data_IF_351943427301
#
_entry.id   IF_351943427301
#
_cell.length_a   1.000
_cell.length_b   1.000
_cell.length_c   1.000
_cell.angle_alpha   90.00
_cell.angle_beta   90.00
_cell.angle_gamma   90.00
#
_symmetry.space_group_name_H-M   'P 1'
#
loop_
_entity.id
_entity.type
_entity.pdbx_description
1 polymer ?
#
# COMPACT_ATOMS: atom_id res chain seq x y z
N UNK A 1 40.17 0.68 -30.49
CA UNK A 1 38.83 1.69 -30.30
C UNK A 1 38.48 1.61 -28.80
N UNK A 2 38.54 2.08 -28.20
CA UNK A 2 38.48 2.32 -26.62
C UNK A 2 36.65 1.84 -25.97
N UNK A 3 36.47 1.33 -25.82
CA UNK A 3 34.92 0.86 -25.28
C UNK A 3 34.55 1.84 -24.26
N UNK A 4 33.57 1.80 -23.72
CA UNK A 4 32.39 1.90 -22.05
C UNK A 4 31.08 1.71 -22.48
N UNK A 5 30.69 1.24 -22.04
CA UNK A 5 29.64 0.69 -20.88
C UNK A 5 28.86 2.21 -20.27
N UNK A 6 27.23 2.06 -20.53
CA UNK A 6 26.63 2.66 -19.86
C UNK A 6 25.49 1.87 -19.82
N UNK A 7 24.67 1.73 -18.86
CA UNK A 7 23.00 0.92 -18.65
C UNK A 7 22.09 2.51 -18.59
N UNK A 8 20.83 2.46 -19.25
CA UNK A 8 20.53 3.59 -18.96
C UNK A 8 19.11 3.15 -17.87
N UNK A 9 20.08 3.74 -16.58
CA UNK A 9 19.39 4.08 -15.92
C UNK A 9 18.73 5.33 -15.72
N UNK A 10 17.14 4.87 -15.70
CA UNK A 10 16.29 6.26 -15.94
C UNK A 10 16.37 7.12 -14.44
N UNK A 11 16.80 8.52 -14.41
CA UNK A 11 16.18 9.30 -13.16
C UNK A 11 15.32 10.13 -13.11
N UNK A 12 14.71 9.87 -11.99
CA UNK A 12 14.13 11.12 -11.54
C UNK A 12 12.23 10.84 -10.94
N UNK A 13 12.69 10.78 -9.81
CA UNK A 13 11.44 12.13 -9.45
C UNK A 13 11.84 12.33 -7.66
N UNK A 14 12.35 13.59 -7.82
CA UNK A 14 13.24 14.08 -6.83
C UNK A 14 11.45 14.65 -5.75
N UNK A 15 11.15 14.09 -4.86
CA UNK A 15 10.12 14.84 -3.74
C UNK A 15 10.87 14.99 -2.67
N UNK A 16 11.05 16.51 -3.12
CA UNK A 16 11.58 17.21 -1.55
C UNK A 16 10.17 17.07 -0.64
N UNK A 17 10.34 16.56 0.54
CA UNK A 17 9.57 17.03 1.60
C UNK A 17 10.56 17.28 2.99
N UNK A 18 9.95 18.21 3.03
CA UNK A 18 10.58 19.08 4.58
C UNK A 18 9.31 19.35 5.46
N UNK A 19 8.67 18.67 5.86
CA UNK A 19 7.83 18.57 6.99
C UNK A 19 7.56 17.61 8.07
N UNK A 20 8.20 18.08 9.06
CA UNK A 20 7.99 17.65 10.75
C UNK A 20 7.72 15.97 11.13
N UNK A 21 8.47 15.25 11.36
CA UNK A 21 8.85 14.11 12.25
C UNK A 21 7.69 13.55 12.13
N UNK A 22 7.03 12.26 10.87
CA UNK A 22 6.69 11.43 11.06
C UNK A 22 6.94 9.73 10.84
N UNK A 23 7.17 9.18 11.76
CA UNK A 23 7.89 7.78 12.53
C UNK A 23 7.93 7.14 11.37
N UNK A 24 9.46 6.82 10.66
CA UNK A 24 9.54 5.82 9.52
C UNK A 24 9.84 5.09 9.76
N UNK A 25 8.27 3.91 9.67
CA UNK A 25 7.82 2.53 9.43
C UNK A 25 6.75 2.83 8.62
N UNK A 26 6.08 2.86 7.63
CA UNK A 26 5.53 2.87 6.22
C UNK A 26 5.22 1.08 6.12
N UNK A 27 4.69 0.29 6.85
CA UNK A 27 4.12 -1.02 7.11
C UNK A 27 3.46 -0.65 6.11
N UNK A 28 3.20 -2.05 5.16
CA UNK A 28 2.33 -1.55 3.87
C UNK A 28 0.88 -2.75 3.89
N UNK A 29 0.04 -2.63 3.71
CA UNK A 29 -1.31 -3.91 4.34
C UNK A 29 -1.05 -5.12 3.43
N UNK A 30 0.31 -5.39 2.50
CA UNK A 30 0.73 -6.75 2.47
C UNK A 30 1.60 -7.02 3.34
N UNK A 31 2.24 -6.16 4.66
CA UNK A 31 3.12 -6.94 5.86
C UNK A 31 2.28 -7.38 6.95
N UNK A 32 0.96 -6.60 6.84
CA UNK A 32 -0.36 -7.26 7.92
C UNK A 32 -0.37 -8.19 8.17
N UNK A 33 -0.27 -8.86 9.41
CA UNK A 33 -1.03 -10.59 9.72
C UNK A 33 -2.68 -10.67 9.91
N UNK A 34 -2.84 -11.79 9.83
CA UNK A 34 -4.23 -12.13 9.73
C UNK A 34 -5.07 -11.80 11.31
N UNK A 35 -6.28 -11.18 11.70
CA UNK A 35 -6.31 -10.30 12.71
C UNK A 35 -5.87 -9.02 13.05
N UNK A 36 -5.34 -8.60 12.86
CA UNK A 36 -4.36 -7.43 12.52
C UNK A 36 -5.34 -5.98 12.38
N UNK A 37 -5.63 -5.04 13.34
CA UNK A 37 -6.53 -4.01 13.02
C UNK A 37 -5.87 -2.60 12.75
N UNK A 38 -5.73 -2.41 11.85
CA UNK A 38 -4.47 -1.25 10.62
C UNK A 38 -5.67 0.00 10.39
N UNK A 39 -5.09 0.98 10.64
CA UNK A 39 -5.52 2.72 10.05
C UNK A 39 -4.91 2.48 8.67
N UNK A 40 -5.26 3.19 7.92
CA UNK A 40 -5.01 3.55 6.22
C UNK A 40 -4.33 4.88 6.58
N UNK A 41 -3.28 4.76 6.10
CA UNK A 41 -2.41 6.33 6.65
C UNK A 41 -2.28 6.73 5.47
N UNK A 42 -2.00 6.29 4.22
CA UNK A 42 -1.72 6.73 2.77
C UNK A 42 -1.85 5.83 1.78
N UNK A 43 -1.96 6.22 0.83
CA UNK A 43 -1.82 5.14 -0.47
C UNK A 43 -1.80 5.68 -2.02
N UNK A 44 -0.60 4.97 -2.37
CA UNK A 44 0.44 5.65 -3.32
C UNK A 44 -0.36 6.50 -4.36
N UNK A 45 -0.14 7.46 -5.13
CA UNK A 45 -1.05 8.10 -6.30
C UNK A 45 -1.00 7.44 -7.86
N UNK A 46 0.03 6.78 -8.27
CA UNK A 46 0.21 6.04 -8.93
C UNK A 46 -0.03 4.13 -8.52
N UNK A 47 -0.63 3.23 -9.25
CA UNK A 47 -1.74 4.14 -10.70
C UNK A 47 -2.39 3.93 -10.43
N UNK A 48 -3.27 5.69 -11.07
CA UNK A 48 -4.39 6.22 -10.53
C UNK A 48 -5.69 5.52 -10.41
N UNK A 49 -5.62 4.41 -11.27
CA UNK A 49 -7.23 3.77 -12.01
C UNK A 49 -7.21 3.08 -10.12
N UNK A 50 -6.33 2.41 -9.73
CA UNK A 50 -6.20 1.78 -8.56
C UNK A 50 -6.40 2.27 -7.36
N UNK A 51 -6.09 3.59 -6.99
CA UNK A 51 -6.63 4.36 -5.79
C UNK A 51 -7.77 4.98 -6.49
N UNK A 52 -8.37 5.11 -7.40
CA UNK A 52 -9.81 5.61 -7.57
C UNK A 52 -10.48 4.36 -7.37
N UNK A 53 -9.97 2.94 -7.97
CA UNK A 53 -11.11 2.06 -7.05
C UNK A 53 -11.09 1.17 -5.90
N UNK A 54 -9.92 1.70 -4.79
CA UNK A 54 -9.76 1.29 -3.64
C UNK A 54 -10.47 2.75 -2.62
N UNK A 55 -10.44 3.98 -3.63
CA UNK A 55 -11.53 5.17 -2.80
C UNK A 55 -13.63 4.67 -2.99
N UNK A 56 -13.18 4.22 -4.02
CA UNK A 56 -14.66 3.54 -4.65
C UNK A 56 -15.34 2.30 -3.67
N UNK A 57 -14.16 1.70 -3.24
CA UNK A 57 -14.69 0.72 -1.81
C UNK A 57 -14.14 1.37 -0.84
N UNK A 58 -14.30 2.02 -1.08
CA UNK A 58 -14.55 2.61 0.87
C UNK A 58 -12.80 2.53 1.71
N UNK A 59 -12.25 2.08 0.69
CA UNK A 59 -10.40 2.21 1.24
C UNK A 59 -9.82 3.52 0.92
N UNK A 60 -10.08 4.53 2.06
CA UNK A 60 -9.21 5.87 2.35
C UNK A 60 -8.82 5.94 3.20
N UNK A 61 -7.52 6.74 3.25
CA UNK A 61 -6.45 7.70 4.37
C UNK A 61 -7.34 7.90 5.48
N UNK A 62 -7.16 7.38 6.95
CA UNK A 62 -8.27 7.70 7.46
C UNK A 62 -8.83 6.72 8.10
N UNK A 63 -9.56 5.82 7.20
CA UNK A 63 -10.46 4.60 7.65
C UNK A 63 -9.47 3.75 8.36
N UNK A 64 -10.09 3.09 9.32
CA UNK A 64 -9.52 1.56 10.41
C UNK A 64 -10.34 0.13 8.99
N UNK A 65 -9.16 -0.59 8.96
CA UNK A 65 -9.53 -1.91 8.40
C UNK A 65 -8.93 -2.98 9.38
N UNK A 66 -9.10 -4.14 8.92
CA UNK A 66 -9.01 -4.96 9.78
C UNK A 66 -8.69 -7.27 8.74
N UNK A 67 -7.89 -6.72 8.51
CA UNK A 67 -7.25 -8.35 8.04
C UNK A 67 -7.60 -9.15 8.92
N UNK A 68 -8.80 -10.09 7.70
CA UNK A 68 -9.43 -11.06 8.02
C UNK A 68 -8.76 -12.87 7.66
N UNK A 69 -7.87 -12.33 6.84
CA UNK A 69 -7.23 -14.35 6.06
C UNK A 69 -6.83 -14.05 4.77
N UNK A 70 -5.94 -14.58 4.67
CA UNK A 70 -5.28 -14.77 3.33
C UNK A 70 -6.09 -16.13 2.90
N UNK A 71 -5.82 -16.29 1.62
CA UNK A 71 -5.96 -16.87 0.61
C UNK A 71 -5.28 -17.96 0.49
N UNK A 72 -5.09 -19.35 0.70
CA UNK A 72 -4.62 -20.62 0.60
C UNK A 72 -3.41 -20.71 0.36
N UNK A 73 -2.94 -19.80 -1.08
CA UNK A 73 -2.01 -19.97 -1.77
C UNK A 73 -1.64 -18.22 -1.62
N UNK A 74 -1.77 -17.53 0.06
CA UNK A 74 -0.72 -15.87 0.12
C UNK A 74 -1.98 -15.06 -0.72
N UNK A 75 -2.35 -14.97 -2.19
CA UNK A 75 -3.15 -14.69 -2.48
C UNK A 75 -4.65 -14.43 -3.44
N UNK A 76 -5.76 -13.95 -3.12
CA UNK A 76 -5.99 -12.12 -2.18
C UNK A 76 -5.98 -12.30 -0.92
N UNK A 77 -5.60 -11.35 -0.38
CA UNK A 77 -6.38 -10.98 0.96
C UNK A 77 -7.51 -10.71 0.96
N UNK A 78 -8.27 -10.93 2.40
CA UNK A 78 -9.76 -10.34 2.44
C UNK A 78 -9.01 -9.62 3.99
N UNK A 79 -9.91 -8.40 3.40
CA UNK A 79 -10.11 -7.13 4.62
C UNK A 79 -11.84 -6.93 5.01
N UNK A 80 -11.64 -6.53 6.17
CA UNK A 80 -12.78 -5.86 6.72
C UNK A 80 -12.54 -4.29 6.57
N UNK A 81 -13.30 -3.72 5.94
CA UNK A 81 -13.20 -1.87 5.77
C UNK A 81 -14.78 -1.63 5.99
N UNK A 82 -15.14 -0.92 7.57
CA UNK A 82 -15.96 -0.56 8.41
C UNK A 82 -16.94 -1.59 8.78
N UNK A 83 -17.93 -1.62 7.66
CA UNK A 83 -18.95 -2.92 7.64
C UNK A 83 -18.58 -4.04 6.60
N UNK A 84 -17.75 -3.66 5.31
CA UNK A 84 -17.75 -4.14 4.02
C UNK A 84 -16.88 -5.31 4.09
N UNK A 85 -16.90 -6.27 3.38
CA UNK A 85 -15.91 -7.87 3.18
C UNK A 85 -15.15 -6.95 1.48
N UNK A 86 -13.80 -7.24 1.84
CA UNK A 86 -13.31 -6.47 0.28
C UNK A 86 -11.49 -7.69 0.03
N UNK A 87 -12.09 -8.64 -1.11
CA UNK A 87 -10.58 -9.43 -1.35
C UNK A 87 -9.81 -8.17 -2.30
N UNK A 88 -8.51 -7.26 -1.51
CA UNK A 88 -7.76 -7.21 -2.64
C UNK A 88 -6.17 -7.96 -2.78
N UNK A 89 -5.80 -7.47 -3.79
CA UNK A 89 -4.69 -8.39 -4.18
C UNK A 89 -3.30 -8.33 -3.10
N UNK A 90 -2.51 -8.71 -3.24
CA UNK A 90 -0.73 -8.96 -2.63
C UNK A 90 -0.84 -7.15 -3.26
N UNK A 91 -0.80 -6.86 -4.64
CA UNK A 91 0.10 -6.35 -5.26
C UNK A 91 -0.52 -5.02 -4.98
N UNK A 92 -1.76 -5.10 -4.47
CA UNK A 92 -2.76 -3.75 -4.40
C UNK A 92 -2.53 -3.42 -3.02
N UNK A 93 -2.50 -4.26 -2.28
CA UNK A 93 -1.90 -3.89 -0.62
C UNK A 93 -0.67 -3.47 -0.31
N UNK A 94 0.46 -3.64 -1.21
CA UNK A 94 2.27 -3.04 -1.34
C UNK A 94 2.09 -1.92 -1.44
N UNK A 95 0.96 -1.06 -2.05
CA UNK A 95 0.59 0.24 -2.31
C UNK A 95 -0.30 1.16 -1.19
N UNK A 96 -0.70 0.07 -0.52
CA UNK A 96 -1.85 0.99 0.99
C UNK A 96 -0.49 1.26 2.19
N UNK A 97 -0.18 2.42 2.58
CA UNK A 97 0.57 2.35 3.78
C UNK A 97 -0.48 2.63 5.17
N UNK A 98 -0.15 1.75 6.03
CA UNK A 98 -1.06 1.51 7.36
C UNK A 98 -0.37 1.60 8.41
N UNK A 99 -0.79 1.58 9.49
CA UNK A 99 -0.15 1.92 11.03
C UNK A 99 -0.86 0.30 11.38
N UNK A 100 -0.37 -0.20 11.74
CA UNK A 100 -1.13 -1.44 13.02
C UNK A 100 -1.25 -1.11 14.57
N UNK A 101 -2.42 -1.58 14.82
CA UNK A 101 -2.79 -1.02 16.28
C UNK A 101 -2.47 -2.53 17.10
#
# INVERSE_FOLDING_TARGET
MSGLDIGVDNPGTHFSCNKSRVFMSTTTLAQARTGDSCLVMNIRPEPAELRSRLYALGVIPGCQLKVMRFAPLGDPMQIRVGGSYISIRKAEAEVIAIEVQ
#
